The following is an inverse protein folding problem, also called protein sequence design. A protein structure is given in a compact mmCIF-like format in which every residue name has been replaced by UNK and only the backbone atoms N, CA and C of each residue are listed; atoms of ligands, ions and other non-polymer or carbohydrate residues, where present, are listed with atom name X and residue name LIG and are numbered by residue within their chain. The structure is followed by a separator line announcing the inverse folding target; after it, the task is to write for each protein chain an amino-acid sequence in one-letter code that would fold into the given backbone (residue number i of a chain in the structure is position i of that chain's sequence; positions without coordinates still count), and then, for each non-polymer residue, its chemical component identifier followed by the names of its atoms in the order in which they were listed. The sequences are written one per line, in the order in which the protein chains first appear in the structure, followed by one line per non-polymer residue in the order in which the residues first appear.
data_IF_055346113312
#
_entry.id   IF_055346113312
#
_cell.length_a   1.000
_cell.length_b   1.000
_cell.length_c   1.000
_cell.angle_alpha   90.00
_cell.angle_beta   90.00
_cell.angle_gamma   90.00
#
_symmetry.space_group_name_H-M   'P 1'
#
loop_
_entity.id
_entity.type
_entity.pdbx_description
1 polymer ?
#
# COMPACT_ATOMS: atom_id res chain seq x y z
N UNK A 1 6.72 -8.32 -10.11
CA UNK A 1 6.67 -7.04 -10.98
C UNK A 1 8.19 -6.93 -11.17
N UNK A 2 8.24 -6.03 -12.90
CA UNK A 2 9.67 -5.80 -13.12
C UNK A 2 9.79 -4.06 -13.08
N UNK A 3 10.80 -4.13 -12.09
CA UNK A 3 11.59 -2.96 -11.68
C UNK A 3 12.95 -2.64 -12.10
N UNK A 4 13.14 -1.53 -12.88
CA UNK A 4 14.55 -1.27 -13.77
C UNK A 4 15.21 -2.57 -14.50
N UNK A 5 13.95 -3.37 -15.19
CA UNK A 5 14.35 -4.40 -15.96
C UNK A 5 14.64 -5.85 -15.10
N UNK A 6 14.67 -6.08 -13.48
CA UNK A 6 14.60 -7.25 -12.53
C UNK A 6 13.44 -7.65 -12.14
N UNK A 7 13.35 -8.68 -12.17
CA UNK A 7 12.26 -9.19 -11.40
C UNK A 7 11.83 -8.93 -9.73
N UNK A 8 11.22 -8.65 -9.06
CA UNK A 8 10.51 -7.81 -7.93
C UNK A 8 9.53 -8.83 -7.77
N UNK A 9 9.59 -10.16 -6.24
CA UNK A 9 8.56 -10.44 -5.68
C UNK A 9 7.71 -9.65 -4.76
N UNK A 10 6.38 -9.82 -4.83
CA UNK A 10 6.07 -9.34 -3.55
C UNK A 10 5.17 -10.38 -2.09
N UNK A 11 5.88 -10.52 -1.32
CA UNK A 11 4.77 -11.50 -0.28
C UNK A 11 3.49 -9.80 -0.15
N UNK A 12 2.21 -11.15 -0.42
CA UNK A 12 1.38 -10.56 0.62
C UNK A 12 0.73 -11.29 1.70
N UNK A 13 -0.02 -10.91 2.58
CA UNK A 13 -0.21 -11.48 4.12
C UNK A 13 -1.57 -10.86 4.37
N UNK A 14 -2.65 -10.76 5.01
CA UNK A 14 -3.40 -10.57 5.06
C UNK A 14 -3.82 -10.33 6.97
N UNK A 15 -2.75 -11.26 7.82
CA UNK A 15 -2.46 -10.81 8.90
C UNK A 15 -1.04 -10.29 8.87
N UNK A 16 -0.78 -9.45 10.34
CA UNK A 16 0.29 -8.94 10.55
C UNK A 16 1.11 -9.78 12.03
N UNK A 17 0.46 -10.83 12.57
CA UNK A 17 0.88 -11.42 13.41
C UNK A 17 1.46 -12.37 12.95
N UNK A 18 2.11 -12.66 12.12
CA UNK A 18 3.05 -13.61 11.12
C UNK A 18 4.65 -12.92 11.10
N UNK A 19 4.39 -11.57 10.97
CA UNK A 19 5.39 -11.15 10.54
C UNK A 19 6.67 -10.92 11.72
N UNK A 20 7.66 -11.84 11.57
CA UNK A 20 8.32 -11.00 12.58
C UNK A 20 8.76 -9.62 13.08
N UNK A 21 10.00 -9.86 13.61
CA UNK A 21 10.43 -8.02 13.96
C UNK A 21 11.04 -7.42 12.91
N UNK A 22 12.00 -8.70 12.37
CA UNK A 22 13.10 -8.16 11.02
C UNK A 22 12.27 -7.60 9.45
N UNK A 23 11.02 -8.65 9.38
CA UNK A 23 10.40 -8.81 8.22
C UNK A 23 9.42 -7.13 8.21
N UNK A 24 9.23 -6.61 9.43
CA UNK A 24 8.42 -5.04 9.30
C UNK A 24 9.37 -4.24 8.64
N UNK A 25 10.43 -4.49 8.28
CA UNK A 25 11.59 -3.07 7.81
C UNK A 25 11.14 -3.44 6.20
N UNK A 26 10.66 -4.82 5.71
CA UNK A 26 9.94 -5.35 4.48
C UNK A 26 9.27 -4.77 3.67
N UNK A 27 8.41 -4.30 4.89
CA UNK A 27 6.99 -3.85 4.49
C UNK A 27 6.76 -2.28 4.06
N UNK A 28 6.18 -2.86 2.95
CA UNK A 28 5.92 -1.73 2.00
C UNK A 28 4.77 -0.66 1.51
N UNK A 29 3.79 -1.21 2.13
CA UNK A 29 2.66 -0.96 1.48
C UNK A 29 1.46 -1.66 2.62
N UNK A 30 0.46 -0.84 2.45
CA UNK A 30 -0.75 -1.33 3.22
C UNK A 30 -2.06 -1.31 2.64
N UNK A 31 -3.12 -2.17 2.21
CA UNK A 31 -4.30 -2.24 1.98
C UNK A 31 -5.34 -1.46 3.24
N UNK A 32 -5.80 -0.22 3.03
CA UNK A 32 -6.02 0.39 4.08
C UNK A 32 -7.90 -0.14 3.80
N UNK A 33 -8.38 -0.63 5.10
CA UNK A 33 -9.61 -0.53 5.09
C UNK A 33 -10.69 0.52 5.38
N UNK A 34 -10.00 1.39 5.75
CA UNK A 34 -10.72 2.98 6.51
C UNK A 34 -11.07 2.77 8.11
N UNK A 35 -10.72 1.58 8.79
CA UNK A 35 -11.03 1.59 10.24
C UNK A 35 -9.33 1.89 10.90
N UNK A 36 -9.87 2.72 12.03
CA UNK A 36 -8.51 2.94 12.62
C UNK A 36 -8.17 1.59 13.37
N UNK A 37 -8.81 0.71 14.04
CA UNK A 37 -7.96 -0.51 14.86
C UNK A 37 -7.43 -1.68 13.87
N UNK A 38 -7.60 -1.71 12.68
CA UNK A 38 -6.54 -2.30 11.40
C UNK A 38 -4.97 -1.91 12.01
N UNK A 39 -4.64 -0.95 12.51
CA UNK A 39 -3.48 -0.64 12.53
C UNK A 39 -2.92 -0.56 14.23
N UNK A 40 -3.99 -1.46 14.98
CA UNK A 40 -3.24 -1.37 16.51
C UNK A 40 -2.19 -2.42 16.70
N UNK A 41 -1.62 -3.54 15.54
CA UNK A 41 -0.70 -4.17 15.39
C UNK A 41 0.43 -3.98 14.54
N UNK A 42 0.65 -2.76 14.23
CA UNK A 42 1.24 -2.46 13.64
C UNK A 42 2.75 -1.73 14.15
N UNK A 43 3.85 -2.55 13.95
CA UNK A 43 5.08 -1.97 14.52
C UNK A 43 5.87 -0.55 14.16
N UNK A 44 5.30 -0.29 12.90
CA UNK A 44 5.87 0.80 12.21
C UNK A 44 5.55 2.34 12.53
N UNK A 45 6.30 3.33 12.54
CA UNK A 45 5.92 4.94 12.70
C UNK A 45 5.04 5.32 13.90
N UNK A 46 5.44 4.88 15.15
CA UNK A 46 4.81 5.01 15.95
C UNK A 46 3.59 4.45 16.78
N UNK A 47 2.90 2.95 15.59
CA UNK A 47 2.17 2.67 15.96
C UNK A 47 0.46 3.53 15.35
N UNK A 48 0.46 4.51 15.65
CA UNK A 48 -0.53 5.60 15.09
C UNK A 48 -0.82 5.51 13.79
N UNK A 49 -1.71 5.66 13.16
CA UNK A 49 -2.57 5.55 11.95
C UNK A 49 -1.65 6.42 10.92
N UNK A 50 -1.45 7.71 11.39
CA UNK A 50 -0.49 9.42 10.62
C UNK A 50 1.37 8.45 10.58
N UNK A 51 1.16 7.76 11.37
CA UNK A 51 2.56 7.27 11.81
C UNK A 51 2.68 6.39 10.59
N UNK A 52 2.00 5.28 11.09
CA UNK A 52 2.16 4.20 10.06
C UNK A 52 1.90 4.12 8.49
N UNK A 53 1.08 5.39 8.15
CA UNK A 53 0.89 5.86 6.91
C UNK A 53 1.82 6.67 6.24
N UNK A 54 2.57 7.25 6.89
CA UNK A 54 4.05 8.12 6.69
C UNK A 54 5.14 6.95 6.26
N UNK A 55 5.01 5.70 6.49
CA UNK A 55 6.29 5.03 6.59
C UNK A 55 6.23 4.08 5.24
N UNK A 56 4.77 3.77 5.05
CA UNK A 56 4.14 2.80 4.34
C UNK A 56 3.11 3.15 3.29
N UNK A 57 3.03 3.08 1.99
CA UNK A 57 2.18 2.97 0.98
C UNK A 57 0.76 2.70 1.27
N UNK A 58 -0.09 3.63 1.88
CA UNK A 58 -1.10 3.27 2.02
C UNK A 58 -2.43 3.35 0.75
N UNK A 59 -2.80 2.41 0.36
CA UNK A 59 -3.90 2.28 -0.91
C UNK A 59 -5.43 1.63 -0.14
N UNK A 60 -5.98 2.75 -0.23
CA UNK A 60 -7.63 2.32 -0.30
C UNK A 60 -8.50 1.86 -1.57
N UNK A 61 -8.79 0.84 -1.68
CA UNK A 61 -9.83 0.55 -2.82
C UNK A 61 -11.87 0.62 -2.08
N UNK A 62 -12.44 1.49 -3.72
CA UNK A 62 -13.92 2.09 -3.24
C UNK A 62 -14.55 2.03 -4.54
N UNK A 63 -16.10 1.66 -4.35
CA UNK A 63 -16.58 2.07 -5.52
C UNK A 63 -16.38 3.31 -5.88
N UNK A 64 -16.92 3.64 -7.33
CA UNK A 64 -16.82 4.99 -8.12
C UNK A 64 -17.78 6.21 -7.35
N UNK A 65 -19.18 5.14 -7.33
CA UNK A 65 -19.80 6.36 -6.06
C UNK A 65 -19.40 6.20 -4.76
N UNK A 66 -18.46 5.75 -4.30
CA UNK A 66 -18.61 5.21 -2.74
C UNK A 66 -17.54 6.74 -2.86
N UNK A 67 -17.54 7.61 -1.06
CA UNK A 67 -16.77 8.16 -0.80
C UNK A 67 -15.98 7.88 0.46
N UNK A 68 -14.51 7.85 -0.08
CA UNK A 68 -13.69 7.44 1.05
C UNK A 68 -13.95 8.27 2.58
N UNK A 69 -13.77 7.26 3.86
CA UNK A 69 -14.01 7.98 4.66
C UNK A 69 -12.72 9.02 5.25
N UNK A 70 -13.21 9.46 6.48
CA UNK A 70 -12.14 10.56 6.94
C UNK A 70 -10.70 9.88 7.51
N UNK A 71 -10.36 9.13 7.54
CA UNK A 71 -9.14 8.56 7.81
C UNK A 71 -8.48 8.12 6.52
N UNK A 72 -9.25 8.11 5.59
CA UNK A 72 -8.57 7.70 4.29
C UNK A 72 -8.56 9.04 3.66
N UNK A 73 -9.34 9.98 3.67
CA UNK A 73 -8.57 11.47 3.21
C UNK A 73 -7.41 12.50 4.17
N UNK A 74 -7.59 12.11 5.11
CA UNK A 74 -6.70 12.69 6.45
C UNK A 74 -5.31 12.60 6.53
N UNK A 75 -5.25 11.23 6.08
CA UNK A 75 -3.98 10.51 5.83
C UNK A 75 -2.81 10.02 4.86
N UNK A 76 -3.14 10.29 3.56
CA UNK A 76 -2.59 10.54 2.31
C UNK A 76 -2.57 9.45 1.67
N UNK A 77 -3.69 8.61 2.31
CA UNK A 77 -3.83 7.55 1.76
C UNK A 77 -4.55 7.25 -0.07
N UNK A 78 -3.82 6.85 -0.80
CA UNK A 78 -4.37 6.53 -2.31
C UNK A 78 -5.58 5.67 -2.26
N UNK A 79 -6.11 6.63 -3.13
CA UNK A 79 -7.56 6.15 -3.33
C UNK A 79 -7.61 5.63 -4.77
N UNK A 80 -8.04 4.36 -4.87
CA UNK A 80 -8.33 3.24 -6.13
C UNK A 80 -9.84 3.08 -6.29
N UNK A 81 -10.44 3.72 -7.16
CA UNK A 81 -11.25 3.73 -7.30
C UNK A 81 -11.99 2.64 -8.59
N UNK A 82 -12.62 1.45 -8.13
CA UNK A 82 -13.29 0.34 -9.10
C UNK A 82 -14.78 0.46 -9.67
N UNK A 83 -15.02 0.33 -10.89
CA UNK A 83 -16.15 0.22 -11.39
C UNK A 83 -17.24 -1.47 -11.21
N UNK A 84 -18.24 -0.56 -10.89
CA UNK A 84 -19.05 -2.18 -10.79
C UNK A 84 -19.52 -3.10 -11.23
N UNK A 85 -19.69 -2.20 -12.91
CA UNK A 85 -20.05 -3.05 -14.12
C UNK A 85 -19.09 -2.71 -15.27
N UNK A 86 -18.18 -1.86 -14.92
CA UNK A 86 -17.10 -1.62 -16.31
C UNK A 86 -15.79 -2.27 -15.86
N UNK A 87 -15.75 -3.51 -15.99
CA UNK A 87 -14.24 -4.53 -15.76
C UNK A 87 -13.37 -4.18 -16.79
N UNK A 88 -13.73 -3.55 -17.64
CA UNK A 88 -12.71 -2.81 -18.43
C UNK A 88 -11.48 -2.01 -18.24
N UNK A 89 -12.14 -1.20 -17.10
CA UNK A 89 -11.37 -0.30 -16.17
C UNK A 89 -10.71 -0.67 -15.13
N UNK A 90 -10.68 -2.20 -14.40
CA UNK A 90 -9.97 -2.38 -13.55
C UNK A 90 -8.30 -2.55 -14.18
N UNK A 91 -7.85 -2.32 -15.72
CA UNK A 91 -6.90 -2.62 -15.63
C UNK A 91 -6.28 -1.11 -15.47
N UNK A 92 -7.18 0.12 -15.34
CA UNK A 92 -6.53 1.35 -15.27
C UNK A 92 -6.47 1.46 -13.72
N UNK A 93 -7.30 0.68 -12.59
CA UNK A 93 -7.45 0.60 -11.54
C UNK A 93 -5.87 -0.22 -10.87
N UNK A 94 -5.51 -1.34 -11.31
CA UNK A 94 -4.15 -2.35 -11.51
C UNK A 94 -3.05 -1.64 -11.53
N UNK A 95 -3.07 -0.17 -12.65
CA UNK A 95 -2.00 0.07 -12.89
C UNK A 95 -1.84 1.26 -11.69
N UNK A 96 -2.73 2.14 -11.34
CA UNK A 96 -2.89 3.00 -10.59
C UNK A 96 -2.24 2.40 -9.20
N UNK A 97 -2.80 1.24 -8.95
CA UNK A 97 -2.43 0.24 -7.56
C UNK A 97 -0.66 0.02 -7.97
N UNK A 98 -0.25 0.10 -8.86
CA UNK A 98 1.65 -0.53 -9.01
C UNK A 98 2.30 0.80 -9.37
N UNK A 99 1.31 2.03 -9.67
CA UNK A 99 2.11 3.33 -9.90
C UNK A 99 2.49 3.75 -8.10
N UNK A 100 1.47 3.47 -7.36
CA UNK A 100 1.74 4.21 -6.32
C UNK A 100 2.86 3.36 -5.28
N UNK A 101 2.50 2.17 -5.74
CA UNK A 101 3.33 0.79 -4.48
C UNK A 101 5.08 1.06 -5.34
N UNK A 102 5.00 1.43 -7.02
CA UNK A 102 6.16 1.50 -7.73
C UNK A 102 7.31 2.85 -7.11
N UNK A 103 5.64 4.32 -6.84
CA UNK A 103 6.43 5.68 -6.61
C UNK A 103 7.11 5.17 -5.27
N UNK A 104 6.40 4.44 -4.47
CA UNK A 104 6.96 4.64 -2.79
C UNK A 104 7.96 3.99 -2.60
N UNK A 105 8.22 3.04 -3.01
CA UNK A 105 9.24 2.13 -3.01
C UNK A 105 10.59 2.86 -3.59
N UNK A 106 10.32 3.63 -4.86
CA UNK A 106 11.72 4.42 -5.00
C UNK A 106 12.43 5.39 -3.81
N UNK A 107 11.01 6.27 -3.78
CA UNK A 107 11.54 7.29 -2.60
C UNK A 107 11.44 6.85 -1.37
N UNK A 108 11.43 5.79 -0.47
CA UNK A 108 10.96 5.42 0.99
C UNK A 108 12.41 3.62 1.33
N UNK A 109 12.10 3.06 0.25
CA UNK A 109 13.11 1.86 0.19
C UNK A 109 13.93 1.53 -0.75
N UNK A 110 14.91 1.99 -1.40
CA UNK A 110 15.62 2.30 -2.39
C UNK A 110 16.59 0.85 -2.20
N UNK A 111 16.51 0.62 -1.16
CA UNK A 111 17.20 -0.65 -0.41
C UNK A 111 17.25 -2.05 -0.85
N UNK A 112 15.79 -1.98 -0.91
CA UNK A 112 14.70 -2.80 -1.29
C UNK A 112 14.36 -3.50 -3.05
N UNK A 113 15.50 -2.26 -3.65
CA UNK A 113 15.13 -2.13 -5.34
C UNK A 113 16.35 -3.09 -5.43
N UNK A 114 16.64 -3.65 -6.85
CA UNK A 114 17.69 -4.61 -6.83
C UNK A 114 18.45 -3.49 -7.86
N UNK A 115 19.76 -3.38 -7.69
CA UNK A 115 21.18 -2.61 -8.07
C UNK A 115 20.97 -2.89 -9.45
N UNK A 116 20.90 -1.51 -9.97
CA UNK A 116 20.57 -1.28 -11.56
C UNK A 116 22.30 -1.18 -11.68
N UNK A 117 22.45 -2.08 -12.45
CA UNK A 117 24.07 -2.47 -12.91
C UNK A 117 23.69 -2.36 -14.68
#
# INVERSE_FOLDING_TARGET
RRLSGQAVAFRVTDSVATLSEEAWSEVVGVVVSGAEWQFRRFKVGDGSVRGVLRTLCGVWFGWEDERPNELVRENGVTVVKLSRTKRHLDGRAVAAFWDAIDSHLRASFPELLPDVT
#
